data_IF_140958280983
#
_entry.id   IF_140958280983
#
_cell.length_a   1.000
_cell.length_b   1.000
_cell.length_c   1.000
_cell.angle_alpha   90.00
_cell.angle_beta   90.00
_cell.angle_gamma   90.00
#
_symmetry.space_group_name_H-M   'P 1'
#
loop_
_entity.id
_entity.type
_entity.pdbx_description
1 polymer ?
#
# COMPACT_ATOMS: atom_id res chain seq x y z
N UNK A 1 20.77 3.65 2.28
CA UNK A 1 20.42 4.41 1.09
C UNK A 1 18.89 4.08 0.00
N UNK A 2 18.74 2.82 0.95
CA UNK A 2 17.02 2.78 -0.20
C UNK A 2 16.06 3.79 1.04
N UNK A 3 16.12 3.63 1.56
CA UNK A 3 15.18 4.25 2.78
C UNK A 3 14.79 5.90 2.57
N UNK A 4 16.20 6.57 2.26
CA UNK A 4 16.30 8.15 2.17
C UNK A 4 15.43 8.87 1.24
N UNK A 5 14.78 7.88 0.00
CA UNK A 5 13.81 8.68 -0.56
C UNK A 5 12.23 8.26 -0.45
N UNK A 6 12.21 6.99 -0.27
CA UNK A 6 10.70 6.86 0.34
C UNK A 6 10.36 6.89 2.02
N UNK A 7 11.41 7.70 2.67
CA UNK A 7 11.26 8.63 3.87
C UNK A 7 10.40 9.41 3.54
N UNK A 8 10.81 10.54 2.53
CA UNK A 8 9.80 11.43 2.57
C UNK A 8 8.52 11.23 1.44
N UNK A 9 7.91 10.15 1.31
CA UNK A 9 6.81 9.85 0.70
C UNK A 9 6.05 8.96 1.46
N UNK A 10 6.68 8.87 2.92
CA UNK A 10 6.13 7.62 4.26
C UNK A 10 6.00 8.58 5.23
N UNK A 11 6.80 9.83 5.16
CA UNK A 11 6.77 10.47 6.36
C UNK A 11 5.68 11.98 6.61
N UNK A 12 5.56 12.32 8.16
CA UNK A 12 4.22 13.28 7.74
C UNK A 12 2.83 13.09 7.25
N UNK A 13 2.58 12.16 6.96
CA UNK A 13 0.83 11.94 6.28
C UNK A 13 1.09 12.53 5.21
N UNK A 14 1.92 12.97 4.43
CA UNK A 14 2.20 13.93 3.50
C UNK A 14 0.96 13.86 2.22
N UNK A 15 0.58 12.44 2.01
CA UNK A 15 -0.53 12.33 0.73
C UNK A 15 -1.76 12.09 1.26
N UNK A 16 -1.66 12.04 2.96
CA UNK A 16 -3.11 11.68 3.60
C UNK A 16 -3.97 13.26 4.09
N UNK A 17 -2.70 13.81 4.57
CA UNK A 17 -3.44 15.35 5.52
C UNK A 17 -2.92 16.03 4.73
N UNK A 18 -1.51 16.54 4.58
CA UNK A 18 -1.13 17.53 3.52
C UNK A 18 -1.17 18.09 2.62
N UNK A 19 -1.18 16.83 1.34
CA UNK A 19 -1.81 17.10 0.06
C UNK A 19 -2.70 16.09 -0.23
N UNK A 20 -3.53 15.01 0.16
CA UNK A 20 -4.08 14.19 -0.07
C UNK A 20 -4.64 13.83 -1.52
N UNK A 21 -3.97 12.47 -1.56
CA UNK A 21 -4.36 12.23 -3.02
C UNK A 21 -6.18 11.66 -2.67
N UNK A 22 -6.78 12.42 -3.94
CA UNK A 22 -8.35 12.86 -4.09
C UNK A 22 -8.53 11.37 -4.76
N UNK A 23 -8.44 10.43 -5.45
CA UNK A 23 -8.88 9.49 -5.92
C UNK A 23 -8.52 8.13 -5.34
N UNK A 24 -8.60 7.01 -6.01
CA UNK A 24 -9.08 5.54 -5.49
C UNK A 24 -7.55 5.56 -5.57
N UNK A 25 -6.35 5.70 -6.05
CA UNK A 25 -5.26 5.62 -5.93
C UNK A 25 -4.66 6.42 -4.43
N UNK A 26 -5.47 6.81 -3.76
CA UNK A 26 -5.25 6.93 -2.15
C UNK A 26 -5.36 5.35 -1.48
N UNK A 27 -6.16 4.47 -1.90
CA UNK A 27 -6.55 3.31 -1.21
C UNK A 27 -4.99 2.27 -1.59
N UNK A 28 -4.74 2.72 -2.53
CA UNK A 28 -3.42 1.86 -2.86
C UNK A 28 -1.93 2.27 -2.19
N UNK A 29 -2.15 4.17 -2.09
CA UNK A 29 -0.91 4.63 -1.10
C UNK A 29 -1.25 3.96 0.02
N UNK A 30 -2.05 3.47 0.83
CA UNK A 30 -2.17 3.17 2.26
C UNK A 30 -1.99 2.11 2.30
N UNK A 31 -2.49 1.15 1.50
CA UNK A 31 -1.30 -0.17 1.29
C UNK A 31 0.12 -0.12 1.22
N UNK A 32 0.31 0.50 0.28
CA UNK A 32 2.14 0.50 0.11
C UNK A 32 2.76 1.37 1.62
N UNK A 33 1.96 1.90 1.95
CA UNK A 33 2.28 2.70 3.27
C UNK A 33 2.73 1.82 4.56
N UNK A 34 1.56 0.87 4.35
CA UNK A 34 1.17 -0.13 5.61
C UNK A 34 2.81 -0.92 5.01
N UNK A 35 2.94 -1.56 3.99
CA UNK A 35 4.15 -2.78 3.70
C UNK A 35 5.20 -1.68 4.11
N UNK A 36 5.67 -0.61 3.68
CA UNK A 36 6.76 0.25 3.90
C UNK A 36 6.70 0.02 5.49
N UNK A 37 6.08 -0.15 6.56
CA UNK A 37 6.23 0.24 8.12
C UNK A 37 6.77 -1.22 8.56
N UNK A 38 5.88 -2.58 7.71
CA UNK A 38 6.80 -3.89 7.91
C UNK A 38 8.23 -4.00 7.45
N UNK A 39 8.37 -2.95 6.25
CA UNK A 39 10.03 -3.24 6.11
C UNK A 39 11.11 -2.51 6.84
N UNK A 40 10.38 -1.44 7.14
CA UNK A 40 10.99 -0.22 8.50
C UNK A 40 11.31 -1.44 9.44
N UNK A 41 10.38 -2.14 9.93
CA UNK A 41 10.33 -2.84 11.26
C UNK A 41 11.15 -3.60 11.26
N UNK A 42 11.94 -3.83 9.57
CA UNK A 42 12.49 -5.79 9.98
C UNK A 42 11.60 -6.94 9.63
N UNK A 43 10.25 -6.72 9.78
CA UNK A 43 9.44 -7.75 9.56
C UNK A 43 9.75 -9.26 8.35
N UNK A 44 9.64 -8.17 7.15
CA UNK A 44 9.72 -8.80 6.24
C UNK A 44 11.56 -10.27 6.10
N UNK A 45 12.12 -9.61 6.92
CA UNK A 45 13.12 -10.55 7.51
C UNK A 45 12.61 -12.13 7.94
N UNK A 46 11.40 -12.17 8.37
CA UNK A 46 10.38 -13.14 8.59
C UNK A 46 9.63 -13.87 7.58
N UNK A 47 9.41 -15.45 7.21
CA UNK A 47 8.17 -15.49 6.60
C UNK A 47 7.06 -14.82 7.22
N UNK A 48 6.76 -14.94 8.24
CA UNK A 48 5.74 -14.48 8.88
C UNK A 48 5.32 -12.90 8.08
N UNK A 49 5.98 -11.91 8.28
CA UNK A 49 6.50 -10.53 7.56
C UNK A 49 6.43 -10.83 5.97
N UNK A 50 6.97 -11.59 5.69
CA UNK A 50 7.03 -11.60 3.96
C UNK A 50 4.82 -12.20 3.70
N UNK A 51 4.58 -13.05 4.37
CA UNK A 51 3.27 -13.22 4.19
C UNK A 51 2.30 -11.91 4.22
N UNK A 52 2.47 -11.36 5.39
CA UNK A 52 1.63 -10.56 5.22
C UNK A 52 2.01 -9.07 4.08
N UNK A 53 3.10 -8.90 4.07
CA UNK A 53 3.40 -7.89 2.80
C UNK A 53 2.91 -8.36 1.64
N UNK A 54 2.98 -9.61 1.46
CA UNK A 54 2.38 -10.89 -0.08
C UNK A 54 0.76 -10.05 0.43
N UNK A 55 0.28 -10.53 1.48
CA UNK A 55 -1.35 -10.21 1.05
C UNK A 55 -1.68 -8.86 1.38
N UNK A 56 -0.82 -7.89 1.65
CA UNK A 56 -1.04 -6.80 0.98
C UNK A 56 -1.17 -6.44 -0.44
N UNK A 57 -0.39 -6.83 -0.85
CA UNK A 57 0.05 -7.12 -2.25
C UNK A 57 -1.15 -7.58 -3.21
N UNK A 58 -1.65 -8.79 -2.53
CA UNK A 58 -3.09 -8.81 -3.46
C UNK A 58 -3.79 -7.71 -3.58
N UNK A 59 -4.26 -6.93 -2.92
CA UNK A 59 -5.12 -6.33 -2.88
C UNK A 59 -4.64 -4.55 -3.39
N UNK A 60 -3.25 -4.85 -4.15
CA UNK A 60 -2.47 -3.39 -4.47
C UNK A 60 -2.90 -3.36 -5.85
N UNK A 61 -3.17 -2.67 -6.69
CA UNK A 61 -2.71 -2.62 -8.57
C UNK A 61 -3.72 -3.42 -9.17
N UNK A 62 -2.39 -4.46 -9.58
CA UNK A 62 -2.52 -5.53 -10.18
C UNK A 62 -2.66 -6.99 -9.23
N UNK A 63 -2.55 -6.98 -8.41
CA UNK A 63 -2.21 -8.07 -7.32
C UNK A 63 -0.95 -9.12 -7.55
N UNK A 64 -0.95 -10.06 -7.10
CA UNK A 64 0.02 -11.06 -7.48
C UNK A 64 0.20 -11.59 -8.58
N UNK A 65 1.38 -12.01 -8.99
CA UNK A 65 1.23 -12.65 -10.27
C UNK A 65 1.37 -13.82 -10.11
N UNK A 66 1.52 -14.74 -11.03
CA UNK A 66 1.04 -16.64 -11.20
C UNK A 66 2.12 -17.31 -9.56
N UNK A 67 3.33 -16.86 -10.78
CA UNK A 67 4.63 -17.59 -9.36
C UNK A 67 4.10 -17.04 -7.62
N UNK A 68 3.74 -15.93 -8.14
CA UNK A 68 3.79 -15.08 -6.51
C UNK A 68 2.37 -16.07 -6.06
N UNK A 69 1.30 -16.17 -6.65
CA UNK A 69 0.04 -17.01 -6.47
C UNK A 69 0.20 -18.57 -5.74
N UNK A 70 1.47 -18.87 -6.33
CA UNK A 70 1.62 -20.40 -6.68
C UNK A 70 2.15 -20.67 -5.11
N UNK A 71 3.48 -19.80 -5.18
CA UNK A 71 4.01 -19.83 -3.53
C UNK A 71 3.58 -19.40 -2.67
N UNK A 72 2.51 -18.73 -2.39
CA UNK A 72 2.01 -18.14 -1.01
C UNK A 72 0.06 -19.08 -1.73
N UNK A 73 -0.36 -19.26 -1.66
CA UNK A 73 -1.60 -20.05 -2.11
C UNK A 73 -2.51 -19.82 -1.00
N UNK A 74 -2.37 -19.64 0.29
CA UNK A 74 -3.32 -20.12 1.26
C UNK A 74 -3.03 -18.19 1.81
N UNK A 75 -3.28 -17.42 1.31
CA UNK A 75 -3.00 -15.74 1.35
C UNK A 75 -4.52 -15.42 1.33
N UNK A 76 -5.17 -14.85 2.44
CA UNK A 76 -6.04 -13.34 2.42
C UNK A 76 -5.65 -12.26 2.07
N UNK A 77 -6.56 -11.70 1.27
CA UNK A 77 -6.10 -10.41 0.54
C UNK A 77 -6.86 -9.39 2.04
N UNK A 78 -6.00 -8.64 1.89
CA UNK A 78 -6.29 -6.85 2.78
C UNK A 78 -7.03 -6.43 1.99
N UNK A 79 -8.50 -6.09 2.92
CA UNK A 79 -9.55 -4.94 2.63
C UNK A 79 -8.69 -3.53 1.98
N UNK A 80 -8.94 -3.32 0.64
CA UNK A 80 -8.84 -2.38 -0.02
C UNK A 80 -9.17 -1.19 1.12
N UNK A 81 -8.65 0.17 1.92
CA UNK A 81 -9.32 1.29 1.85
C UNK A 81 -10.28 1.60 0.61
N UNK A 82 -11.63 1.94 0.57
CA UNK A 82 -12.20 3.06 0.05
C UNK A 82 -11.88 4.22 -0.35
N UNK A 83 -12.32 4.97 -0.95
CA UNK A 83 -11.96 6.41 -0.55
C UNK A 83 -12.93 7.44 -1.49
N UNK A 84 -13.63 8.23 -0.81
CA UNK A 84 -14.56 9.27 -1.42
C UNK A 84 -13.85 10.19 -2.48
N UNK A 85 -14.58 9.97 -3.47
CA UNK A 85 -14.03 10.75 -4.60
C UNK A 85 -14.59 12.49 -4.36
N UNK A 86 -13.68 13.11 -4.10
CA UNK A 86 -14.53 14.74 -3.99
C UNK A 86 -15.34 15.50 -5.62
N UNK A 87 -16.50 15.35 -5.66
CA UNK A 87 -17.76 15.82 -6.30
C UNK A 87 -16.55 17.11 -6.75
N UNK A 88 -16.15 17.00 -8.01
CA UNK A 88 -15.42 17.93 -9.27
C UNK A 88 -16.43 18.85 -9.61
N UNK A 89 -16.93 20.52 -9.25
CA UNK A 89 -17.71 20.95 -9.63
C UNK A 89 -16.92 21.66 -10.76
N UNK A 90 -17.89 21.62 -11.88
CA UNK A 90 -17.00 22.17 -13.03
C UNK A 90 -17.42 23.74 -13.35
N UNK A 91 -16.21 24.59 -13.01
CA UNK A 91 -16.19 26.19 -13.28
C UNK A 91 -17.22 26.33 -13.84
N UNK A 92 -18.18 27.23 -13.88
CA UNK A 92 -18.86 27.60 -14.55
C UNK A 92 -18.42 29.01 -15.52
#
# INVERSE_FOLDING_TARGET
MFYKHLKIILEEEAFEKMYPLITQKLGDYLLFRAAAEFMKGKEHLTLEGVRKIASIKTSLNLGLNEELKAAFPLLNPVVRPSVEIPKIIPEQ
#
